data_IF_802477195529
#
_entry.id   IF_802477195529
#
_cell.length_a   1.000
_cell.length_b   1.000
_cell.length_c   1.000
_cell.angle_alpha   90.00
_cell.angle_beta   90.00
_cell.angle_gamma   90.00
#
_symmetry.space_group_name_H-M   'P 1'
#
loop_
_entity.id
_entity.type
_entity.pdbx_description
1 polymer ?
#
# COMPACT_ATOMS: atom_id res chain seq x y z
N UNK A 1 -3.49 13.60 0.71
CA UNK A 1 -2.93 13.60 1.81
C UNK A 1 -2.03 12.13 1.89
N UNK A 2 -2.51 10.73 1.24
CA UNK A 2 -2.09 9.46 1.04
C UNK A 2 -0.90 9.79 0.13
N UNK A 3 -0.27 11.08 -0.50
CA UNK A 3 0.96 10.83 -1.46
C UNK A 3 1.70 12.43 -1.27
N UNK A 4 1.73 12.54 0.14
CA UNK A 4 1.94 14.25 1.03
C UNK A 4 2.23 14.80 -0.40
N UNK A 5 0.87 15.55 -1.15
CA UNK A 5 0.97 16.24 -2.00
C UNK A 5 -0.01 17.93 -0.85
N UNK A 6 0.42 19.29 -1.62
CA UNK A 6 -0.11 19.95 -0.74
C UNK A 6 -1.90 20.21 -1.41
N UNK A 7 -2.72 20.17 -0.52
CA UNK A 7 -4.28 20.04 -0.85
C UNK A 7 -4.56 21.54 -1.56
N UNK A 8 -3.77 23.06 -1.61
CA UNK A 8 -4.16 23.60 -2.20
C UNK A 8 -3.35 23.99 -3.48
N UNK A 9 -2.27 23.19 -4.03
CA UNK A 9 -1.88 23.24 -5.27
C UNK A 9 -2.29 22.76 -6.41
N UNK A 10 -2.37 23.39 -7.06
CA UNK A 10 -3.67 23.48 -8.51
C UNK A 10 -3.68 21.97 -8.93
N UNK A 11 -1.95 21.52 -9.53
CA UNK A 11 -2.06 20.17 -9.86
C UNK A 11 -1.83 19.33 -9.33
N UNK A 12 -1.77 19.56 -7.55
CA UNK A 12 -1.69 17.87 -7.25
C UNK A 12 -3.41 16.79 -7.33
N UNK A 13 -3.95 17.76 -7.46
CA UNK A 13 -5.38 16.58 -8.38
C UNK A 13 -4.92 15.48 -9.63
N UNK A 14 -3.97 16.53 -10.52
CA UNK A 14 -4.37 15.87 -11.49
C UNK A 14 -2.75 14.36 -11.16
N UNK A 15 -1.94 15.32 -10.51
CA UNK A 15 -0.73 14.12 -10.34
C UNK A 15 -1.09 13.01 -9.53
N UNK A 16 -1.85 13.04 -8.70
CA UNK A 16 -2.54 12.02 -8.08
C UNK A 16 -3.15 10.94 -9.24
N UNK A 17 -4.27 11.81 -9.86
CA UNK A 17 -4.70 10.87 -10.90
C UNK A 17 -3.80 10.34 -12.01
N UNK A 18 -2.74 10.67 -11.94
CA UNK A 18 -1.88 10.18 -12.96
C UNK A 18 -1.11 9.07 -12.07
N UNK A 19 -0.92 9.05 -11.48
CA UNK A 19 -0.29 7.97 -10.12
C UNK A 19 -1.35 6.77 -9.71
N UNK A 20 -2.80 6.97 -10.27
CA UNK A 20 -3.54 6.45 -9.65
C UNK A 20 -3.87 5.31 -10.90
N UNK A 21 -3.74 5.91 -12.14
CA UNK A 21 -4.15 5.58 -13.48
C UNK A 21 -2.27 5.01 -13.94
N UNK A 22 -1.94 5.30 -13.36
CA UNK A 22 -0.59 4.26 -13.45
C UNK A 22 -0.61 2.59 -12.57
N UNK A 23 -1.21 2.76 -11.41
CA UNK A 23 -1.57 1.47 -10.76
C UNK A 23 -2.47 0.90 -11.46
N UNK A 24 -3.43 1.62 -11.43
CA UNK A 24 -4.11 0.27 -12.39
C UNK A 24 -3.85 -0.27 -14.06
N UNK A 25 -3.37 0.74 -14.26
CA UNK A 25 -2.58 0.12 -15.55
C UNK A 25 -1.77 -0.90 -15.71
N UNK A 26 -0.71 -0.72 -14.64
CA UNK A 26 0.13 -1.59 -14.90
C UNK A 26 -0.34 -2.55 -13.60
N UNK A 27 -1.42 -2.38 -13.39
CA UNK A 27 -1.90 -3.92 -12.32
C UNK A 27 -1.01 -4.23 -10.74
N UNK A 28 -0.51 -2.54 -10.35
CA UNK A 28 -0.10 -2.39 -9.32
C UNK A 28 -0.86 -2.68 -8.05
N UNK A 29 -0.73 -3.20 -6.84
CA UNK A 29 -1.23 -3.16 -5.73
C UNK A 29 -1.10 -1.75 -5.50
N UNK A 30 -2.01 -0.75 -4.89
CA UNK A 30 -2.71 -0.02 -4.42
C UNK A 30 -1.85 0.58 -3.44
N UNK A 31 -1.87 -0.30 -2.11
CA UNK A 31 -1.36 0.24 -0.93
C UNK A 31 -0.06 -0.09 -0.73
N UNK A 32 0.64 -1.10 -1.11
CA UNK A 32 1.68 -1.35 -1.29
C UNK A 32 2.73 -0.18 -2.29
N UNK A 33 2.14 0.34 -3.29
CA UNK A 33 2.62 1.23 -3.96
C UNK A 33 2.58 2.71 -3.30
N UNK A 34 1.79 2.89 -2.27
CA UNK A 34 1.00 4.31 -1.45
C UNK A 34 2.51 3.85 -0.32
N UNK A 35 2.93 2.87 0.45
CA UNK A 35 3.75 2.89 1.13
C UNK A 35 5.44 3.19 0.40
N UNK A 36 5.60 2.11 -0.53
CA UNK A 36 6.86 2.38 -1.43
C UNK A 36 6.74 4.17 -1.85
N UNK A 37 5.66 4.70 -2.21
CA UNK A 37 5.76 6.04 -2.09
C UNK A 37 6.20 6.91 -1.32
N UNK A 38 5.83 6.77 -0.03
CA UNK A 38 5.88 7.14 1.19
C UNK A 38 7.34 7.06 1.59
N UNK A 39 8.02 5.72 1.35
CA UNK A 39 9.22 5.50 1.73
C UNK A 39 10.58 5.77 0.45
N UNK A 40 9.86 6.32 -0.46
CA UNK A 40 10.66 7.11 -1.38
C UNK A 40 11.32 5.46 -1.92
N UNK A 41 10.90 4.26 -1.96
CA UNK A 41 11.25 3.33 -2.76
C UNK A 41 10.90 3.62 -4.46
N UNK A 42 11.23 4.32 -5.32
CA UNK A 42 10.66 4.95 -6.64
C UNK A 42 11.57 4.55 -7.32
N UNK A 43 12.47 3.76 -7.52
CA UNK A 43 12.51 2.90 -8.17
C UNK A 43 12.14 1.86 -8.34
N UNK A 44 11.66 1.19 -7.11
CA UNK A 44 11.11 -0.56 -6.75
C UNK A 44 9.72 -0.27 -7.68
N UNK A 45 9.01 0.68 -7.58
CA UNK A 45 7.81 1.35 -8.53
C UNK A 45 8.01 1.47 -9.97
N UNK A 46 9.30 1.97 -10.25
CA UNK A 46 9.48 1.84 -11.25
C UNK A 46 10.03 1.01 -12.15
N UNK A 47 10.79 0.09 -11.41
CA UNK A 47 10.37 -1.49 -11.79
C UNK A 47 9.61 -2.13 -12.22
N UNK A 48 8.54 -2.06 -11.30
CA UNK A 48 7.70 -3.06 -11.31
C UNK A 48 6.89 -2.30 -12.61
N UNK A 49 7.15 -1.18 -12.99
CA UNK A 49 5.89 -1.05 -14.45
C UNK A 49 6.76 -1.22 -15.56
N UNK A 50 5.77 -1.77 -16.41
CA UNK A 50 6.15 -2.23 -17.75
C UNK A 50 6.28 -0.82 -18.59
N UNK A 51 5.73 0.12 -18.77
CA UNK A 51 6.21 1.55 -18.92
C UNK A 51 6.88 2.13 -17.93
N UNK A 52 8.17 2.50 -17.99
CA UNK A 52 8.59 3.40 -16.76
C UNK A 52 8.47 4.59 -17.25
N UNK A 53 8.73 5.08 -18.59
CA UNK A 53 8.76 6.38 -18.57
C UNK A 53 7.09 7.42 -18.26
N UNK A 54 6.57 6.29 -18.32
CA UNK A 54 5.38 6.93 -18.00
C UNK A 54 5.64 7.40 -16.09
N UNK A 55 5.99 6.40 -15.37
CA UNK A 55 6.29 6.68 -14.29
C UNK A 55 7.26 7.59 -13.51
N UNK A 56 8.40 7.99 -14.51
CA UNK A 56 9.51 9.28 -14.37
C UNK A 56 8.43 10.41 -14.65
N UNK A 57 7.83 10.82 -15.65
CA UNK A 57 7.06 11.65 -15.92
C UNK A 57 6.12 12.21 -15.54
N UNK A 58 5.77 11.26 -14.44
CA UNK A 58 5.05 11.08 -13.02
C UNK A 58 5.64 11.71 -11.99
N UNK A 59 6.72 11.04 -11.48
CA UNK A 59 8.23 10.95 -10.77
C UNK A 59 8.24 12.68 -10.64
N UNK A 60 8.81 13.11 -11.85
CA UNK A 60 9.10 14.80 -12.20
C UNK A 60 8.11 15.69 -11.96
N UNK A 61 6.60 15.24 -11.64
CA UNK A 61 6.04 16.04 -11.80
C UNK A 61 5.14 16.29 -9.87
N UNK A 62 5.68 14.61 -9.58
CA UNK A 62 5.52 14.60 -8.09
C UNK A 62 6.40 15.78 -7.21
N UNK A 63 7.59 15.59 -7.60
CA UNK A 63 9.10 15.96 -6.89
C UNK A 63 8.52 17.83 -7.36
N UNK A 64 8.43 18.28 -8.76
CA UNK A 64 7.93 19.07 -8.13
C UNK A 64 6.98 20.49 -7.68
N UNK A 65 5.87 19.59 -7.23
CA UNK A 65 5.16 20.03 -6.84
C UNK A 65 5.51 20.16 -4.97
N UNK A 66 6.25 19.14 -4.70
CA UNK A 66 6.56 19.30 -3.64
C UNK A 66 7.73 20.00 -3.37
N UNK A 67 8.37 20.44 -4.08
CA UNK A 67 9.93 21.34 -4.10
C UNK A 67 9.34 22.97 -3.69
N UNK A 68 10.02 23.32 -2.28
CA UNK A 68 9.61 24.57 -1.93
C UNK A 68 8.02 24.14 -0.97
N UNK A 69 7.69 23.17 -0.40
CA UNK A 69 6.71 22.90 0.40
C UNK A 69 7.75 22.39 1.62
N UNK A 70 6.74 22.05 2.79
CA UNK A 70 7.06 21.52 3.88
C UNK A 70 7.51 20.34 3.95
N UNK A 71 8.06 19.23 3.36
CA UNK A 71 8.56 18.12 3.08
C UNK A 71 8.34 17.17 4.26
N UNK A 72 8.69 17.93 5.46
CA UNK A 72 8.70 16.77 6.74
C UNK A 72 6.71 16.52 6.81
N UNK A 73 6.76 17.99 6.85
CA UNK A 73 5.27 18.02 7.39
C UNK A 73 4.30 16.96 6.34
N UNK A 74 4.42 17.09 4.98
CA UNK A 74 3.62 16.40 4.42
C UNK A 74 3.99 14.39 4.37
N UNK A 75 5.05 14.10 4.61
CA UNK A 75 5.85 12.80 4.90
C UNK A 75 5.28 12.46 6.48
N UNK A 76 5.23 13.27 7.11
CA UNK A 76 4.40 12.90 8.71
C UNK A 76 2.92 12.46 8.38
N UNK A 77 2.00 13.28 7.06
CA UNK A 77 0.69 12.88 7.07
C UNK A 77 0.73 12.32 6.45
N UNK A 78 1.74 11.42 5.46
CA UNK A 78 1.39 9.99 4.75
C UNK A 78 1.59 9.21 5.70
N UNK A 79 2.21 9.07 6.88
CA UNK A 79 2.76 8.10 7.69
C UNK A 79 1.45 8.01 8.32
N UNK A 80 0.62 8.79 8.70
CA UNK A 80 -0.51 8.30 9.56
C UNK A 80 -1.96 7.76 8.52
N UNK A 81 -1.85 8.17 7.03
CA UNK A 81 -3.05 8.09 6.40
C UNK A 81 -2.49 6.78 5.62
N UNK A 82 -1.77 5.94 5.41
CA UNK A 82 -0.91 4.88 4.86
C UNK A 82 -0.61 4.05 5.80
N UNK A 83 -1.48 2.93 5.85
CA UNK A 83 -1.27 1.62 6.76
C UNK A 83 -0.57 1.05 6.16
N UNK A 84 0.75 0.01 6.78
CA UNK A 84 1.65 -0.80 6.31
C UNK A 84 0.97 -2.12 6.48
N UNK A 85 -0.10 -2.53 7.23
CA UNK A 85 -0.97 -3.37 7.37
C UNK A 85 -2.04 -3.61 6.53
N UNK A 86 -2.90 -4.04 5.69
CA UNK A 86 -4.13 -4.47 5.88
C UNK A 86 -4.58 -5.77 5.97
N UNK A 87 -6.30 -6.05 6.27
CA UNK A 87 -6.44 -7.86 6.36
C UNK A 87 -6.51 -7.57 4.56
N UNK A 88 -6.46 -8.73 4.26
CA UNK A 88 -6.50 -9.23 2.95
C UNK A 88 -7.20 -10.59 3.02
N UNK A 89 -7.89 -11.26 2.02
CA UNK A 89 -8.47 -12.52 2.33
C UNK A 89 -7.68 -13.81 2.70
N UNK A 90 -6.52 -13.93 1.91
CA UNK A 90 -5.61 -14.69 2.14
C UNK A 90 -4.86 -14.78 3.17
N UNK A 91 -5.10 -13.74 3.69
CA UNK A 91 -4.32 -13.62 5.39
C UNK A 91 -6.09 -14.69 6.51
N UNK A 92 -6.74 -13.78 5.76
CA UNK A 92 -8.19 -14.53 6.94
C UNK A 92 -8.51 -16.12 6.67
N UNK A 93 -8.09 -16.06 5.60
CA UNK A 93 -8.64 -17.91 5.23
C UNK A 93 -7.64 -18.79 5.67
N UNK A 94 -6.52 -17.99 5.61
CA UNK A 94 -4.87 -18.74 6.43
C UNK A 94 -5.23 -18.89 7.94
N UNK A 95 -5.78 -17.56 8.41
CA UNK A 95 -5.96 -17.85 9.96
C UNK A 95 -6.99 -18.46 10.80
N UNK A 96 -8.26 -18.83 9.67
CA UNK A 96 -9.38 -19.79 9.79
C UNK A 96 -9.20 -21.05 9.28
N UNK A 97 -8.49 -21.80 8.67
CA UNK A 97 -7.60 -23.01 8.25
C UNK A 97 -7.12 -23.36 9.45
N UNK A 98 -6.48 -22.35 9.93
CA UNK A 98 -5.84 -22.63 11.54
C UNK A 98 -6.86 -22.92 12.28
N UNK A 99 -7.42 -21.87 12.86
CA UNK A 99 -8.54 -22.17 13.93
C UNK A 99 -9.17 -23.43 13.69
N UNK A 100 -9.51 -24.09 12.59
CA UNK A 100 -10.53 -25.07 12.68
C UNK A 100 -9.64 -26.06 13.17
N UNK A 101 -8.13 -26.24 12.95
CA UNK A 101 -7.36 -27.24 13.75
C UNK A 101 -7.32 -27.01 15.28
N UNK A 102 -8.14 -26.07 15.59
CA UNK A 102 -7.15 -25.53 17.08
C UNK A 102 -6.56 -24.43 17.28
N UNK A 103 -5.63 -24.13 15.91
CA UNK A 103 -4.37 -23.15 16.34
C UNK A 103 -5.14 -21.93 16.30
N UNK A 104 -5.01 -20.92 16.99
CA UNK A 104 -5.39 -19.35 17.06
C UNK A 104 -4.33 -18.74 16.86
N UNK A 105 -3.14 -19.07 16.80
CA UNK A 105 -1.81 -18.63 16.70
C UNK A 105 -1.88 -17.33 15.68
N UNK A 106 -2.34 -17.55 13.94
CA UNK A 106 -2.37 -16.42 13.47
C UNK A 106 -3.34 -15.43 13.84
N UNK A 107 -4.22 -15.92 14.28
CA UNK A 107 -5.61 -15.12 14.65
C UNK A 107 -5.13 -14.07 15.04
N UNK A 108 -4.28 -14.05 16.34
CA UNK A 108 -3.58 -13.38 17.51
C UNK A 108 -2.24 -12.64 17.14
N UNK A 109 -2.14 -13.26 16.18
CA UNK A 109 -0.74 -12.32 15.51
C UNK A 109 -1.32 -11.37 14.84
N UNK A 110 -2.73 -11.57 13.74
CA UNK A 110 -3.08 -10.71 13.15
C UNK A 110 -3.88 -9.48 13.66
N UNK A 111 -4.48 -10.50 15.02
CA UNK A 111 -5.17 -9.26 15.56
C UNK A 111 -3.90 -7.77 16.26
N UNK A 112 -2.93 -8.59 16.51
CA UNK A 112 -1.70 -7.50 17.03
C UNK A 112 -0.91 -6.70 16.20
N UNK A 113 -1.33 -7.42 14.93
CA UNK A 113 -0.60 -7.06 13.85
C UNK A 113 -1.68 -5.42 13.19
N UNK A 114 -2.88 -6.00 13.16
CA UNK A 114 -3.68 -4.80 12.28
C UNK A 114 -4.47 -3.81 14.14
N UNK A 115 -4.03 -3.96 14.91
CA UNK A 115 -3.97 -3.11 16.06
C UNK A 115 -3.37 -1.76 15.72
N UNK A 116 -2.09 -1.99 15.14
CA UNK A 116 -1.54 -1.17 15.17
C UNK A 116 -0.77 -0.66 13.74
N UNK A 117 -1.70 -0.80 12.29
CA UNK A 117 -1.64 -0.97 11.36
C UNK A 117 -0.48 -0.07 10.56
N UNK A 118 -0.46 1.30 10.87
CA UNK A 118 0.28 2.25 10.61
C UNK A 118 2.04 2.59 11.23
N UNK A 119 2.54 1.53 12.36
CA UNK A 119 3.55 1.32 12.46
C UNK A 119 4.41 0.01 11.65
N UNK A 120 5.44 -0.04 11.35
CA UNK A 120 6.41 -1.53 11.38
C UNK A 120 6.36 -2.29 12.61
N UNK A 121 5.68 -3.34 12.37
CA UNK A 121 6.09 -4.74 13.42
C UNK A 121 6.86 -5.81 12.93
N UNK A 122 8.31 -5.47 12.94
CA UNK A 122 9.20 -6.53 12.38
C UNK A 122 9.16 -7.71 13.14
N UNK A 123 8.91 -7.77 14.40
CA UNK A 123 8.45 -9.04 15.13
C UNK A 123 7.26 -10.03 14.92
N UNK A 124 6.43 -8.96 14.38
CA UNK A 124 5.21 -10.08 13.76
C UNK A 124 5.30 -10.12 12.39
N UNK A 125 5.86 -9.15 11.48
CA UNK A 125 5.71 -9.37 10.18
C UNK A 125 5.83 -10.44 9.82
N UNK A 126 5.48 -11.15 8.50
CA UNK A 126 5.78 -11.96 7.17
C UNK A 126 5.46 -11.30 6.18
N UNK A 127 6.53 -12.14 5.72
CA UNK A 127 6.80 -11.14 3.95
C UNK A 127 5.38 -11.43 3.33
N UNK A 128 4.61 -12.04 3.93
CA UNK A 128 3.46 -12.64 2.95
C UNK A 128 2.17 -11.22 3.42
N UNK A 129 2.49 -10.41 4.52
CA UNK A 129 1.52 -9.81 4.94
C UNK A 129 1.49 -8.10 4.31
N UNK A 130 2.79 -8.06 3.25
CA UNK A 130 3.14 -7.22 2.56
C UNK A 130 2.45 -7.44 1.43
N UNK A 131 2.69 -8.60 0.99
CA UNK A 131 2.39 -8.98 -0.49
C UNK A 131 1.23 -8.92 -1.40
N UNK A 132 1.02 -8.18 -2.75
CA UNK A 132 -0.24 -8.85 -3.03
C UNK A 132 -0.88 -9.74 -3.36
N UNK A 133 -2.07 -10.44 -3.60
CA UNK A 133 -1.87 -12.13 -3.96
C UNK A 133 -1.29 -11.95 -5.03
N UNK A 134 -0.97 -13.13 -5.47
CA UNK A 134 -0.25 -13.78 -6.83
C UNK A 134 -1.66 -13.64 -7.57
N UNK A 135 -1.20 -13.16 -9.11
CA UNK A 135 -2.46 -12.79 -9.78
C UNK A 135 -2.69 -14.52 -10.40
N UNK A 136 -2.08 -15.35 -10.18
CA UNK A 136 -2.78 -17.05 -10.18
C UNK A 136 -3.42 -17.42 -8.92
N UNK A 137 -3.86 -16.69 -7.93
CA UNK A 137 -4.45 -17.15 -7.02
C UNK A 137 -5.96 -16.84 -7.15
N UNK A 138 -7.01 -17.35 -7.37
CA UNK A 138 -8.26 -16.82 -7.48
C UNK A 138 -8.72 -16.57 -6.13
N UNK A 139 -9.63 -15.19 -6.75
CA UNK A 139 -9.82 -14.21 -5.50
C UNK A 139 -11.40 -15.64 -4.17
N UNK A 140 -10.94 -15.52 -3.38
CA UNK A 140 -11.57 -16.13 -2.46
C UNK A 140 -12.42 -15.44 -1.95
N UNK A 141 -13.53 -15.87 -2.85
CA UNK A 141 -15.20 -15.34 -2.36
C UNK A 141 -15.60 -15.75 -1.13
N UNK A 142 -15.60 -14.43 -0.35
CA UNK A 142 -15.97 -15.16 0.73
C UNK A 142 -17.84 -14.52 0.92
N UNK A 143 -18.42 -15.96 0.46
CA UNK A 143 -19.68 -16.06 0.99
C UNK A 143 -20.20 -15.93 2.45
N UNK A 144 -20.45 -14.48 2.50
CA UNK A 144 -21.68 -13.94 3.42
C UNK A 144 -23.04 -14.92 3.68
N UNK A 145 -23.04 -16.18 3.46
CA UNK A 145 -24.43 -16.69 3.32
C UNK A 145 -24.81 -16.51 5.04
N UNK A 146 -25.93 -15.80 5.29
CA UNK A 146 -26.96 -15.72 6.36
C UNK A 146 -27.65 -16.88 6.65
#
# INVERSE_FOLDING_TARGET
QKMGLPSFHKDSFDCAMAFLRILQTEQLDYNQNFIRLQQKEYEVIKDDCLDRRQFESFLTQYESIREGQNVEELDDVMQTVNPHYILRNHMMQKAIELAEGNDFSEVERLFYLLKQPFTKQTEREKTEDLAPLPADVPDVMVSCSS
#
